data_IF_278811227366
#
_entry.id   IF_278811227366
#
_cell.length_a   1.000
_cell.length_b   1.000
_cell.length_c   1.000
_cell.angle_alpha   90.00
_cell.angle_beta   90.00
_cell.angle_gamma   90.00
#
_symmetry.space_group_name_H-M   'P 1'
#
loop_
_entity.id
_entity.type
_entity.pdbx_description
1 polymer ?
#
# COMPACT_ATOMS: atom_id res chain seq x y z
N UNK A 1 -7.95 3.93 -1.33
CA UNK A 1 -7.36 3.71 -1.71
C UNK A 1 -6.22 4.57 -2.48
N UNK A 2 -6.56 5.72 -2.38
CA UNK A 2 -5.52 6.33 -3.28
C UNK A 2 -4.10 6.58 -2.63
N UNK A 3 -4.02 6.33 -1.49
CA UNK A 3 -2.69 5.99 -0.49
C UNK A 3 -1.92 5.09 -1.03
N UNK A 4 -2.68 4.18 -1.12
CA UNK A 4 -1.68 2.77 -2.00
C UNK A 4 -0.75 2.90 -3.18
N UNK A 5 -1.74 3.57 -4.04
CA UNK A 5 -1.51 4.18 -5.70
C UNK A 5 -0.55 4.59 -5.41
N UNK A 6 -0.67 6.07 -4.62
CA UNK A 6 0.73 7.98 -4.33
C UNK A 6 1.79 6.60 -4.15
N UNK A 7 1.57 5.87 -3.24
CA UNK A 7 3.16 4.97 -2.81
C UNK A 7 4.13 4.48 -3.72
N UNK A 8 3.14 3.63 -4.38
CA UNK A 8 3.65 2.23 -5.58
C UNK A 8 3.78 3.42 -6.31
N UNK A 9 3.36 4.57 -7.41
CA UNK A 9 4.03 5.44 -7.97
C UNK A 9 5.25 6.21 -7.83
N UNK A 10 5.69 6.63 -6.31
CA UNK A 10 6.50 7.14 -6.21
C UNK A 10 8.16 6.52 -5.37
N UNK A 11 7.30 5.21 -5.13
CA UNK A 11 8.72 3.95 -5.08
C UNK A 11 9.09 3.89 -6.60
N UNK A 12 7.93 3.28 -7.89
CA UNK A 12 8.27 3.23 -9.02
C UNK A 12 9.41 4.24 -9.51
N UNK A 13 8.84 5.58 -9.27
CA UNK A 13 10.12 6.54 -9.83
C UNK A 13 11.12 6.19 -9.66
N UNK A 14 11.01 6.64 -7.64
CA UNK A 14 13.00 6.54 -7.20
C UNK A 14 13.46 5.23 -7.60
N UNK A 15 13.49 4.07 -7.66
CA UNK A 15 13.99 3.11 -8.35
C UNK A 15 14.27 3.32 -9.82
N UNK A 16 13.24 3.88 -10.82
CA UNK A 16 13.35 4.08 -12.07
C UNK A 16 14.63 5.40 -12.37
N UNK A 17 14.85 5.88 -11.36
CA UNK A 17 15.76 6.89 -11.56
C UNK A 17 17.53 6.46 -11.72
N UNK A 18 18.26 7.34 -12.10
CA UNK A 18 19.67 6.64 -11.80
C UNK A 18 20.74 7.88 -11.72
N UNK A 19 21.41 7.70 -10.17
CA UNK A 19 21.16 6.41 -9.90
C UNK A 19 19.67 6.62 -9.17
N UNK A 20 19.01 5.58 -8.61
CA UNK A 20 18.51 5.21 -8.12
C UNK A 20 18.29 6.03 -6.82
N UNK A 21 16.72 6.79 -6.07
CA UNK A 21 16.60 7.52 -6.08
C UNK A 21 16.33 6.52 -4.02
N UNK A 22 16.80 6.92 -2.71
CA UNK A 22 16.08 5.93 -1.68
C UNK A 22 14.11 5.88 -1.90
N UNK A 23 13.56 5.17 -1.37
CA UNK A 23 12.25 5.19 -1.00
C UNK A 23 12.27 5.14 0.21
N UNK A 24 10.78 6.01 0.68
CA UNK A 24 10.48 5.37 2.10
C UNK A 24 10.14 4.08 2.34
N UNK A 25 10.60 3.26 2.86
CA UNK A 25 9.97 2.13 2.92
C UNK A 25 9.32 1.74 4.02
N UNK A 26 9.03 2.40 5.13
CA UNK A 26 8.26 2.49 5.76
C UNK A 26 6.85 3.15 5.66
N UNK A 27 6.57 3.95 4.84
CA UNK A 27 5.36 4.29 4.51
C UNK A 27 4.83 3.21 3.26
N UNK A 28 5.77 3.00 2.75
CA UNK A 28 5.16 2.11 1.36
C UNK A 28 4.61 0.43 2.41
N UNK A 29 5.14 0.03 3.45
CA UNK A 29 4.86 -1.17 4.12
C UNK A 29 3.50 -0.79 4.59
N UNK A 30 3.50 -0.01 5.23
CA UNK A 30 2.03 1.03 5.73
C UNK A 30 1.02 1.26 4.97
N UNK A 31 1.13 1.95 4.16
CA UNK A 31 0.26 1.81 2.69
C UNK A 31 -0.72 0.38 2.57
N UNK A 32 0.63 -0.33 2.12
CA UNK A 32 0.29 -1.97 2.02
C UNK A 32 -0.61 -2.57 2.79
N UNK A 33 -0.25 -2.56 4.24
CA UNK A 33 -1.06 -2.83 5.32
C UNK A 33 -2.39 -2.68 4.99
N UNK A 34 -2.52 -1.62 4.95
CA UNK A 34 -3.67 -0.49 5.02
C UNK A 34 -5.17 -1.55 4.08
N UNK A 35 -4.44 -1.68 2.92
CA UNK A 35 -4.60 -2.55 1.85
C UNK A 35 -5.18 -3.82 2.56
N UNK A 36 -4.05 -4.83 2.75
CA UNK A 36 -4.57 -5.59 3.45
C UNK A 36 -5.46 -5.94 3.91
N UNK A 37 -5.35 -5.38 5.45
CA UNK A 37 -6.43 -4.71 6.60
C UNK A 37 -7.77 -4.35 6.15
N UNK A 38 -7.87 -3.52 5.16
CA UNK A 38 -9.47 -3.16 4.29
C UNK A 38 -10.20 -4.77 3.47
N UNK A 39 -9.02 -5.59 2.89
CA UNK A 39 -10.15 -6.17 2.40
C UNK A 39 -10.56 -7.46 3.57
N UNK A 40 -9.29 -7.75 4.54
CA UNK A 40 -9.26 -8.54 5.81
C UNK A 40 -10.86 -8.30 6.38
N UNK A 41 -11.05 -6.85 6.51
CA UNK A 41 -12.31 -6.37 7.43
C UNK A 41 -13.64 -6.54 6.23
N UNK A 42 -13.36 -5.86 4.99
CA UNK A 42 -14.62 -6.15 4.47
C UNK A 42 -15.00 -8.29 4.59
N UNK A 43 -14.25 -8.87 4.10
CA UNK A 43 -13.79 -10.62 4.20
C UNK A 43 -15.11 -10.96 5.82
N UNK A 44 -14.43 -9.89 6.97
CA UNK A 44 -15.16 -10.38 8.33
C UNK A 44 -16.59 -9.76 8.44
N UNK A 45 -16.69 -8.88 7.55
CA UNK A 45 -17.80 -7.81 7.81
C UNK A 45 -19.08 -8.91 6.56
N UNK A 46 -19.05 -9.16 5.32
CA UNK A 46 -19.37 -10.12 4.51
C UNK A 46 -20.19 -11.63 5.72
N UNK A 47 -18.88 -12.01 6.00
CA UNK A 47 -18.64 -13.50 7.06
C UNK A 47 -19.58 -13.44 8.16
N UNK A 48 -19.96 -12.28 8.86
CA UNK A 48 -20.90 -11.67 9.65
C UNK A 48 -22.34 -12.09 9.61
N UNK A 49 -22.80 -13.28 9.13
CA UNK A 49 -24.24 -13.56 8.98
C UNK A 49 -24.76 -13.25 10.32
N UNK A 50 -25.74 -12.23 10.06
CA UNK A 50 -26.81 -12.11 11.42
C UNK A 50 -28.02 -13.01 11.56
#
# INVERSE_FOLDING_TARGET
>A
MPRFTEQVEAAVEALSANPGQPVDENEFIDASRLVYDGVRDIRKAVLMIR
#
